data_IF_434782627627
#
_entry.id   IF_434782627627
#
_cell.length_a   1.000
_cell.length_b   1.000
_cell.length_c   1.000
_cell.angle_alpha   90.00
_cell.angle_beta   90.00
_cell.angle_gamma   90.00
#
_symmetry.space_group_name_H-M   'P 1'
#
loop_
_entity.id
_entity.type
_entity.pdbx_description
1 polymer ?
#
# COMPACT_ATOMS: atom_id res chain seq x y z
N UNK A 1 4.89 7.95 -24.70
CA UNK A 1 4.60 9.03 -24.25
C UNK A 1 3.06 8.79 -23.10
N UNK A 2 2.56 7.68 -23.42
CA UNK A 2 0.98 8.09 -22.96
C UNK A 2 1.07 6.91 -21.47
N UNK A 3 2.16 6.42 -20.81
CA UNK A 3 2.35 5.60 -19.78
C UNK A 3 2.39 6.69 -18.51
N UNK A 4 2.92 7.67 -18.85
CA UNK A 4 3.42 8.29 -17.54
C UNK A 4 2.45 9.19 -16.87
N UNK A 5 1.54 9.63 -17.87
CA UNK A 5 0.07 10.51 -17.55
C UNK A 5 -1.13 9.34 -16.45
N UNK A 6 -1.03 8.45 -16.80
CA UNK A 6 -2.39 7.73 -16.21
C UNK A 6 -1.38 7.17 -14.87
N UNK A 7 -0.21 7.12 -15.00
CA UNK A 7 0.57 6.32 -13.87
C UNK A 7 0.41 7.98 -12.62
N UNK A 8 0.96 9.13 -12.71
CA UNK A 8 1.09 9.92 -11.85
C UNK A 8 -0.56 10.21 -11.70
N UNK A 9 -1.87 10.64 -12.44
CA UNK A 9 -2.68 10.28 -12.21
C UNK A 9 -3.32 9.36 -10.88
N UNK A 10 -2.90 7.88 -11.18
CA UNK A 10 -2.89 6.86 -10.42
C UNK A 10 -2.42 6.91 -9.16
N UNK A 11 -1.38 7.64 -8.99
CA UNK A 11 -0.58 7.94 -8.00
C UNK A 11 -1.13 9.03 -6.57
N UNK A 12 -1.63 10.17 -7.49
CA UNK A 12 -2.31 11.05 -6.73
C UNK A 12 -3.62 10.44 -6.03
N UNK A 13 -4.39 9.91 -6.62
CA UNK A 13 -5.50 9.49 -6.27
C UNK A 13 -4.78 8.38 -5.21
N UNK A 14 -4.15 7.30 -5.55
CA UNK A 14 -3.64 6.28 -4.29
C UNK A 14 -3.28 7.07 -3.00
N UNK A 15 -2.36 8.19 -3.24
CA UNK A 15 -2.09 9.48 -2.25
C UNK A 15 -2.68 9.72 -1.22
N UNK A 16 -4.36 10.43 -2.09
CA UNK A 16 -5.15 10.86 -1.55
C UNK A 16 -5.97 10.14 -0.74
N UNK A 17 -5.96 8.55 -1.12
CA UNK A 17 -6.64 7.99 -0.08
C UNK A 17 -5.70 7.50 0.97
N UNK A 18 -4.46 7.41 0.67
CA UNK A 18 -3.50 7.33 1.89
C UNK A 18 -4.00 8.50 2.75
N UNK A 19 -3.98 9.44 2.34
CA UNK A 19 -4.15 10.45 3.09
C UNK A 19 -4.94 10.78 4.32
N UNK A 20 -6.58 10.74 3.76
CA UNK A 20 -7.72 10.04 4.31
C UNK A 20 -7.43 9.15 5.11
N UNK A 21 -7.63 7.99 4.70
CA UNK A 21 -7.87 6.35 5.05
C UNK A 21 -6.26 5.83 6.16
N UNK A 22 -5.42 6.44 5.71
CA UNK A 22 -4.05 5.96 6.86
C UNK A 22 -4.29 6.50 8.30
N UNK A 23 -5.58 7.82 8.55
CA UNK A 23 -5.32 8.64 9.57
C UNK A 23 -6.04 7.71 10.69
N UNK A 24 -5.67 7.78 11.95
CA UNK A 24 -6.37 7.44 12.88
C UNK A 24 -8.14 7.38 13.18
N UNK A 25 -8.91 8.40 12.48
CA UNK A 25 -10.07 8.82 12.83
C UNK A 25 -10.36 7.29 11.99
N UNK A 26 -9.72 6.98 11.13
CA UNK A 26 -10.42 5.44 10.70
C UNK A 26 -10.00 4.37 11.50
N UNK A 27 -10.17 4.30 12.71
CA UNK A 27 -10.00 3.50 14.10
C UNK A 27 -10.99 3.11 14.79
N UNK A 28 -12.17 3.94 14.20
CA UNK A 28 -13.55 3.48 14.96
C UNK A 28 -14.54 2.46 14.48
N UNK A 29 -15.03 1.73 14.73
CA UNK A 29 -15.34 0.53 14.29
C UNK A 29 -16.08 0.65 12.69
N UNK A 30 -17.32 1.70 12.65
CA UNK A 30 -17.83 2.22 11.20
C UNK A 30 -16.71 2.42 10.46
N UNK A 31 -16.12 3.57 11.00
CA UNK A 31 -14.97 4.22 10.29
C UNK A 31 -14.03 3.05 9.35
N UNK A 32 -13.49 2.17 10.44
CA UNK A 32 -12.37 1.31 10.17
C UNK A 32 -13.14 0.24 8.94
N UNK A 33 -14.17 0.22 8.98
CA UNK A 33 -14.91 -0.65 7.41
C UNK A 33 -14.37 -0.25 6.11
N UNK A 34 -14.40 1.49 6.12
CA UNK A 34 -14.79 2.29 4.87
C UNK A 34 -13.00 2.03 4.59
N UNK A 35 -12.25 2.37 5.63
CA UNK A 35 -10.42 1.94 5.22
C UNK A 35 -10.12 0.89 4.70
N UNK A 36 -10.68 -0.39 5.12
CA UNK A 36 -10.46 -1.76 5.05
C UNK A 36 -11.03 -1.61 2.86
N UNK A 37 -12.30 -1.17 3.13
CA UNK A 37 -13.02 -1.26 1.58
C UNK A 37 -11.63 -0.57 0.64
N UNK A 38 -11.54 0.69 1.04
CA UNK A 38 -10.62 1.91 0.19
C UNK A 38 -9.60 0.78 -0.05
N UNK A 39 -8.45 0.23 1.03
CA UNK A 39 -7.42 -0.18 0.57
C UNK A 39 -7.25 -1.60 0.15
N UNK A 40 -8.49 -2.19 -0.11
CA UNK A 40 -8.79 -3.92 -0.71
C UNK A 40 -8.75 -2.96 -2.19
N UNK A 41 -9.78 -1.90 -2.51
CA UNK A 41 -9.79 -1.75 -4.03
C UNK A 41 -8.95 -1.14 -4.60
N UNK A 42 -8.00 -0.64 -4.02
CA UNK A 42 -6.85 -0.03 -4.49
C UNK A 42 -5.38 -0.29 -4.27
N UNK A 43 -5.17 -1.64 -3.29
CA UNK A 43 -4.17 -1.95 -2.95
C UNK A 43 -3.92 -3.23 -3.25
N UNK A 44 -5.08 -4.16 -4.10
CA UNK A 44 -5.01 -5.41 -4.37
C UNK A 44 -4.83 -6.51 -2.99
N UNK A 45 -5.74 -6.18 -2.13
CA UNK A 45 -5.43 -6.57 -0.94
C UNK A 45 -6.86 -7.80 -0.48
N UNK A 46 -6.46 -9.04 -0.68
CA UNK A 46 -7.85 -10.11 -0.65
C UNK A 46 -8.50 -9.76 0.76
N UNK A 47 -8.93 -10.64 1.00
CA UNK A 47 -10.40 -10.66 2.41
C UNK A 47 -9.66 -10.63 3.83
N UNK A 48 -10.62 -10.00 4.97
CA UNK A 48 -10.50 -10.24 6.19
C UNK A 48 -8.95 -9.16 6.43
N UNK A 49 -8.37 -8.69 5.82
CA UNK A 49 -7.24 -7.73 6.48
C UNK A 49 -7.34 -7.10 7.42
N UNK A 50 -6.48 -6.80 8.14
CA UNK A 50 -6.07 -5.75 9.95
C UNK A 50 -5.79 -4.81 9.33
N UNK A 51 -5.89 -3.64 8.84
CA UNK A 51 -5.03 -2.40 8.57
C UNK A 51 -4.68 -1.46 9.22
N UNK A 52 -3.79 -1.30 10.20
CA UNK A 52 -4.09 -0.08 11.31
C UNK A 52 -3.29 1.43 11.15
N UNK A 53 -3.47 2.15 11.74
CA UNK A 53 -3.31 3.43 11.22
C UNK A 53 -1.69 3.98 11.16
N UNK A 54 -1.31 4.66 9.74
CA UNK A 54 -0.18 5.24 9.47
C UNK A 54 0.79 4.02 8.77
N UNK A 55 -0.48 3.38 8.50
CA UNK A 55 0.20 2.46 7.00
C UNK A 55 0.02 3.37 5.70
N UNK A 56 1.47 2.84 4.78
CA UNK A 56 1.33 3.50 3.77
C UNK A 56 2.25 2.82 2.28
N UNK A 57 1.01 2.72 1.99
CA UNK A 57 1.92 1.39 0.23
C UNK A 57 1.51 2.63 -0.73
N UNK A 58 2.51 2.73 -1.45
CA UNK A 58 3.24 3.35 -2.29
C UNK A 58 4.19 2.88 -3.31
N UNK A 59 3.68 3.72 -5.09
CA UNK A 59 4.54 3.43 -5.84
C UNK A 59 5.71 4.43 -6.53
N UNK A 60 6.91 5.30 -6.18
CA UNK A 60 7.30 6.24 -5.91
C UNK A 60 7.66 6.28 -7.03
N UNK A 61 8.56 5.34 -7.64
CA UNK A 61 9.19 5.14 -8.78
C UNK A 61 9.17 5.30 -10.15
N UNK A 62 7.59 5.58 -10.85
CA UNK A 62 7.31 5.33 -12.35
C UNK A 62 7.15 3.93 -12.79
N UNK A 63 7.67 3.42 -12.24
CA UNK A 63 7.79 1.27 -12.55
C UNK A 63 6.93 1.26 -12.42
N UNK A 64 6.98 -0.54 -13.45
CA UNK A 64 5.44 -1.25 -13.04
C UNK A 64 5.83 -2.13 -12.20
N UNK A 65 6.27 -1.75 -11.66
CA UNK A 65 6.12 -3.05 -9.85
C UNK A 65 4.53 -3.37 -9.77
N UNK A 66 4.30 -4.52 -9.11
CA UNK A 66 3.07 -5.04 -8.81
C UNK A 66 2.88 -5.48 -7.36
N UNK A 67 1.88 -5.47 -6.32
CA UNK A 67 1.41 -5.44 -5.31
C UNK A 67 -0.04 -6.72 -4.98
N UNK A 68 0.45 -7.40 -4.47
CA UNK A 68 -0.22 -8.76 -4.58
C UNK A 68 -0.85 -8.70 -2.49
N UNK A 69 -1.29 -9.23 -2.15
CA UNK A 69 -1.44 -9.37 -0.39
C UNK A 69 -2.86 -9.86 -0.22
N UNK A 70 -2.35 -11.21 0.67
CA UNK A 70 -3.34 -12.54 0.66
C UNK A 70 -4.33 -12.39 1.51
N UNK A 71 -5.10 -13.35 2.23
CA UNK A 71 -5.97 -13.22 3.14
C UNK A 71 -5.45 -12.86 4.41
N UNK A 72 -7.10 -12.52 4.86
CA UNK A 72 -6.15 -12.44 6.71
C UNK A 72 -4.73 -11.79 7.14
N UNK A 73 -4.43 -10.91 6.00
CA UNK A 73 -3.07 -10.52 6.53
C UNK A 73 -2.95 -9.18 7.60
N UNK A 74 -2.80 -8.99 8.34
CA UNK A 74 -2.54 -7.92 9.23
C UNK A 74 -1.18 -6.72 9.09
N UNK A 75 -1.51 -5.72 8.39
CA UNK A 75 -0.61 -4.99 8.15
C UNK A 75 -0.72 -3.16 9.69
N UNK A 76 0.17 -3.50 10.19
CA UNK A 76 0.10 -3.15 11.53
C UNK A 76 0.79 -1.64 11.68
N UNK A 77 0.40 -0.63 12.93
CA UNK A 77 0.70 0.71 12.63
C UNK A 77 2.07 1.23 12.15
N UNK A 78 2.21 2.74 11.15
CA UNK A 78 3.53 2.57 10.60
C UNK A 78 4.06 1.78 9.58
N UNK A 79 3.36 0.83 9.03
CA UNK A 79 3.88 -0.06 8.18
C UNK A 79 3.69 0.57 6.45
N UNK A 80 5.42 0.55 5.88
CA UNK A 80 5.34 1.27 4.93
C UNK A 80 5.72 0.23 3.78
N UNK A 81 5.42 0.19 2.43
CA UNK A 81 5.62 -0.49 1.79
C UNK A 81 5.82 0.22 0.20
N UNK A 82 6.81 0.46 -0.07
CA UNK A 82 6.99 0.60 -1.66
C UNK A 82 7.34 -0.82 -2.59
N UNK A 83 6.49 -0.59 -3.76
CA UNK A 83 6.32 -1.55 -4.66
C UNK A 83 6.74 -1.35 -5.91
N UNK A 84 7.70 -0.62 -5.86
CA UNK A 84 8.27 -0.04 -7.03
C UNK A 84 8.78 -1.55 -7.78
N UNK A 85 9.19 -2.35 -7.38
CA UNK A 85 9.44 -3.59 -7.69
C UNK A 85 8.17 -4.69 -7.41
N UNK A 86 8.26 -5.87 -7.33
CA UNK A 86 7.11 -7.33 -7.09
C UNK A 86 7.44 -7.61 -5.53
N UNK A 87 5.97 -7.31 -4.99
CA UNK A 87 5.57 -7.43 -3.20
C UNK A 87 4.81 -8.45 -3.72
N UNK A 88 5.04 -9.70 -3.08
CA UNK A 88 3.42 -10.82 -2.66
C UNK A 88 3.62 -10.50 -1.09
N UNK A 89 2.59 -10.46 -0.31
CA UNK A 89 2.60 -11.15 1.06
C UNK A 89 1.15 -12.38 1.07
N UNK A 90 1.66 -13.14 1.34
CA UNK A 90 1.31 -14.15 1.27
C UNK A 90 -0.19 -14.35 2.66
N UNK A 91 -0.85 -15.08 2.52
CA UNK A 91 -2.44 -15.60 3.72
C UNK A 91 -1.56 -15.24 5.03
N UNK A 92 -2.49 -14.85 5.92
CA UNK A 92 -2.20 -14.51 7.34
C UNK A 92 -0.84 -14.20 7.69
N UNK A 93 -0.27 -13.62 6.96
CA UNK A 93 0.78 -12.66 7.32
C UNK A 93 0.84 -11.30 8.08
N UNK A 94 1.66 -11.33 9.27
CA UNK A 94 1.02 -9.77 9.89
C UNK A 94 2.95 -9.38 9.47
N UNK A 95 2.78 -8.18 9.40
CA UNK A 95 3.66 -7.18 9.42
C UNK A 95 3.31 -6.16 10.27
N UNK A 96 4.55 -6.54 11.50
CA UNK A 96 4.64 -5.51 12.85
C UNK A 96 4.75 -4.50 12.31
N UNK A 97 4.42 -3.70 13.40
CA UNK A 97 4.57 -2.33 13.70
C UNK A 97 5.78 -1.18 13.35
N UNK A 98 6.05 -1.08 11.97
CA UNK A 98 6.99 -0.06 11.63
C UNK A 98 8.42 -0.95 10.62
N UNK A 99 7.20 -2.18 10.44
CA UNK A 99 8.60 -2.65 9.25
C UNK A 99 8.15 -1.79 7.98
N UNK A 100 8.96 -1.78 7.07
CA UNK A 100 9.14 -1.31 5.98
C UNK A 100 10.09 -2.57 5.01
N UNK A 101 8.91 -2.36 3.90
CA UNK A 101 9.55 -2.75 2.46
C UNK A 101 9.85 -2.32 1.32
N UNK A 102 11.04 -2.00 0.97
CA UNK A 102 11.64 -1.42 -0.04
C UNK A 102 11.67 -2.25 -1.36
N UNK A 103 11.11 -2.51 -2.28
CA UNK A 103 11.39 -3.42 -3.37
C UNK A 103 11.69 -2.53 -4.96
N UNK A 104 12.13 -1.05 -4.94
CA UNK A 104 12.63 -0.54 -6.13
C UNK A 104 14.24 -1.14 -6.48
N UNK A 105 14.30 -0.87 -7.86
CA UNK A 105 15.80 -1.62 -8.42
C UNK A 105 16.05 -0.32 -8.50
N UNK A 106 16.88 0.24 -8.84
CA UNK A 106 17.84 1.55 -8.91
C UNK A 106 19.32 0.95 -9.59
N UNK A 107 19.45 0.99 -11.02
CA UNK A 107 20.72 1.15 -11.31
C UNK A 107 21.76 2.05 -11.12
N UNK A 108 23.22 1.36 -10.53
CA UNK A 108 23.90 2.20 -9.59
C UNK A 108 24.92 3.08 -10.47
N UNK A 109 24.98 2.57 -11.61
CA UNK A 109 25.90 2.95 -13.03
C UNK A 109 24.89 4.49 -13.36
N UNK A 110 23.38 5.25 -12.76
CA UNK A 110 23.09 6.61 -13.10
C UNK A 110 23.77 7.27 -12.41
N UNK A 111 25.13 7.93 -12.62
CA UNK A 111 25.63 9.01 -11.83
C UNK A 111 25.87 10.13 -13.13
#
# INVERSE_FOLDING_TARGET
MRANYTYRRQQNICRLILSIFSSKWFSFPWTYKIRIKAYQKFFNIEENPIIEHDVWITRTHGLEGKIKIGNNVTLAKNVFIDYSGNVIIEDGVLLASGVKIESHYRDIDAY
#
